data_IF_878901133890
#
_entry.id   IF_878901133890
#
_cell.length_a   1.000
_cell.length_b   1.000
_cell.length_c   1.000
_cell.angle_alpha   90.00
_cell.angle_beta   90.00
_cell.angle_gamma   90.00
#
_symmetry.space_group_name_H-M   'P 1'
#
loop_
_entity.id
_entity.type
_entity.pdbx_description
1 polymer ?
#
# COMPACT_ATOMS: atom_id res chain seq x y z
N UNK A 1 10.11 -14.68 -15.45
CA UNK A 1 8.70 -14.94 -16.05
C UNK A 1 7.83 -14.59 -15.34
N UNK A 2 6.66 -14.11 -16.74
CA UNK A 2 5.13 -12.96 -16.11
C UNK A 2 4.30 -14.23 -15.64
N UNK A 3 3.92 -13.33 -14.34
CA UNK A 3 3.31 -14.00 -13.35
C UNK A 3 1.54 -14.85 -14.10
N UNK A 4 1.51 -13.87 -15.14
CA UNK A 4 0.09 -14.18 -15.78
C UNK A 4 0.87 -15.93 -16.62
N UNK A 5 1.95 -16.01 -16.97
CA UNK A 5 2.21 -16.98 -17.67
C UNK A 5 2.21 -18.04 -16.46
N UNK A 6 3.00 -17.65 -15.38
CA UNK A 6 3.52 -18.76 -14.30
C UNK A 6 1.62 -19.03 -13.51
N UNK A 7 0.80 -18.71 -13.60
CA UNK A 7 -0.57 -18.99 -13.20
C UNK A 7 -0.97 -19.60 -14.41
N UNK A 8 -0.90 -19.51 -15.54
CA UNK A 8 -1.42 -20.33 -16.55
C UNK A 8 -1.22 -21.72 -16.65
N UNK A 9 0.19 -21.68 -16.51
CA UNK A 9 1.30 -23.50 -16.55
C UNK A 9 0.44 -23.99 -15.15
N UNK A 10 0.88 -23.20 -14.01
CA UNK A 10 -0.16 -23.72 -12.52
C UNK A 10 -1.08 -24.50 -12.48
N UNK A 11 -2.19 -23.31 -13.61
CA UNK A 11 -3.50 -23.83 -13.53
C UNK A 11 -3.90 -25.51 -14.41
N UNK A 12 -2.86 -25.04 -15.17
CA UNK A 12 -2.86 -26.42 -16.47
C UNK A 12 -2.16 -27.64 -15.68
N UNK A 13 -1.16 -27.34 -14.76
CA UNK A 13 -0.67 -28.81 -14.29
C UNK A 13 -1.64 -29.27 -13.33
N UNK A 14 -1.89 -28.58 -12.09
CA UNK A 14 -3.60 -28.81 -11.55
C UNK A 14 -4.31 -29.43 -12.11
N UNK A 15 -5.04 -28.70 -13.68
CA UNK A 15 -5.93 -29.64 -14.05
C UNK A 15 -5.84 -31.02 -14.11
N UNK A 16 -3.96 -30.90 -14.52
CA UNK A 16 -3.81 -32.42 -15.38
C UNK A 16 -3.77 -33.55 -13.62
N UNK A 17 -3.57 -32.97 -13.00
CA UNK A 17 -3.54 -33.78 -11.36
C UNK A 17 -4.61 -33.78 -11.00
N UNK A 18 -5.91 -33.07 -11.41
CA UNK A 18 -6.91 -33.28 -10.75
C UNK A 18 -7.87 -34.64 -12.18
N UNK A 19 -6.90 -34.78 -13.13
CA UNK A 19 -7.70 -35.54 -13.69
C UNK A 19 -8.57 -35.08 -15.00
N UNK A 20 -8.33 -33.98 -14.76
CA UNK A 20 -8.94 -33.39 -16.34
C UNK A 20 -8.67 -33.46 -17.64
N UNK A 21 -9.64 -34.35 -18.37
CA UNK A 21 -9.41 -34.83 -19.85
C UNK A 21 -8.46 -33.32 -20.52
N UNK A 22 -7.38 -33.79 -21.40
CA UNK A 22 -6.69 -33.06 -22.30
C UNK A 22 -7.45 -31.84 -22.83
N UNK A 23 -8.62 -32.44 -23.73
CA UNK A 23 -9.37 -31.61 -24.49
C UNK A 23 -10.06 -31.06 -23.45
N UNK A 24 -10.45 -31.14 -22.44
CA UNK A 24 -11.24 -30.44 -21.72
C UNK A 24 -10.55 -29.00 -20.96
N UNK A 25 -9.10 -29.10 -20.77
CA UNK A 25 -8.35 -28.40 -20.18
C UNK A 25 -8.60 -26.60 -20.31
N UNK A 26 -8.63 -26.39 -21.65
CA UNK A 26 -8.31 -25.20 -22.58
C UNK A 26 -10.29 -24.55 -21.97
N UNK A 27 -11.00 -25.19 -22.03
CA UNK A 27 -12.18 -24.96 -21.88
C UNK A 27 -12.91 -24.42 -20.52
N UNK A 28 -11.93 -25.05 -19.35
CA UNK A 28 -12.31 -25.20 -18.15
C UNK A 28 -11.24 -23.71 -17.75
N UNK A 29 -10.24 -24.02 -18.40
CA UNK A 29 -9.45 -22.21 -17.99
C UNK A 29 -10.48 -21.25 -18.64
N UNK A 30 -11.16 -21.27 -19.80
CA UNK A 30 -11.53 -19.97 -19.92
C UNK A 30 -12.76 -19.93 -19.44
N UNK A 31 -13.29 -20.85 -19.13
CA UNK A 31 -14.64 -20.69 -18.13
C UNK A 31 -14.25 -20.47 -16.91
N UNK A 32 -13.68 -21.21 -16.16
CA UNK A 32 -12.69 -19.73 -15.03
C UNK A 32 -12.94 -18.42 -15.23
N UNK A 33 -11.68 -18.23 -16.13
CA UNK A 33 -11.43 -16.51 -16.58
C UNK A 33 -12.38 -15.84 -17.05
N UNK A 34 -13.18 -16.37 -18.14
CA UNK A 34 -14.49 -15.46 -18.21
C UNK A 34 -15.77 -15.44 -17.17
N UNK A 35 -15.77 -16.11 -15.97
CA UNK A 35 -16.48 -16.27 -15.06
C UNK A 35 -16.57 -15.62 -13.43
N UNK A 36 -14.81 -15.08 -13.44
CA UNK A 36 -14.31 -14.38 -12.42
C UNK A 36 -14.17 -12.75 -13.20
N UNK A 37 -13.75 -12.91 -14.44
CA UNK A 37 -13.36 -11.66 -14.99
C UNK A 37 -15.21 -10.94 -15.25
N UNK A 38 -16.03 -11.83 -15.81
CA UNK A 38 -17.30 -11.28 -16.00
C UNK A 38 -18.15 -10.94 -14.54
N UNK A 39 -17.69 -11.43 -13.38
CA UNK A 39 -18.33 -11.01 -12.44
C UNK A 39 -18.04 -9.86 -11.59
N UNK A 40 -16.48 -9.59 -12.11
CA UNK A 40 -15.77 -8.31 -11.76
C UNK A 40 -15.52 -7.34 -12.56
N UNK A 41 -16.06 -7.36 -13.92
CA UNK A 41 -15.89 -6.28 -14.63
C UNK A 41 -16.64 -5.02 -14.29
N UNK A 42 -17.81 -4.97 -14.05
CA UNK A 42 -18.64 -4.13 -13.97
C UNK A 42 -18.54 -3.10 -12.64
N UNK A 43 -18.34 -3.92 -11.48
CA UNK A 43 -17.16 -2.74 -10.09
C UNK A 43 -16.16 -2.45 -10.39
N UNK A 44 -15.25 -3.27 -11.09
CA UNK A 44 -13.69 -2.73 -11.42
C UNK A 44 -14.28 -1.35 -12.09
N UNK A 45 -15.02 -1.39 -13.27
CA UNK A 45 -15.21 0.02 -14.04
C UNK A 45 -15.66 0.79 -13.30
N UNK A 46 -16.90 0.74 -12.62
CA UNK A 46 -17.60 1.91 -11.96
C UNK A 46 -16.54 2.18 -10.49
N UNK A 47 -16.01 1.27 -9.92
CA UNK A 47 -15.15 1.70 -8.85
C UNK A 47 -13.70 2.48 -9.62
N UNK A 48 -13.65 2.35 -10.58
CA UNK A 48 -12.36 2.80 -11.49
C UNK A 48 -12.88 4.66 -11.83
N UNK A 49 -14.27 4.11 -12.29
CA UNK A 49 -14.65 5.69 -12.56
C UNK A 49 -15.22 6.51 -11.56
N UNK A 50 -15.34 5.93 -10.38
CA UNK A 50 -16.05 7.11 -9.20
C UNK A 50 -14.12 7.42 -8.36
N UNK A 51 -13.24 6.53 -8.71
CA UNK A 51 -12.34 6.86 -8.17
C UNK A 51 -11.18 8.22 -8.78
N UNK A 52 -11.82 7.97 -10.39
CA UNK A 52 -11.16 9.41 -10.89
C UNK A 52 -12.04 10.50 -10.82
N UNK A 53 -13.26 10.30 -10.56
CA UNK A 53 -14.02 11.29 -10.29
C UNK A 53 -13.52 12.02 -8.62
N UNK A 54 -13.13 11.34 -7.87
CA UNK A 54 -12.86 11.80 -6.21
C UNK A 54 -10.84 12.43 -6.64
N UNK A 55 -10.57 12.05 -7.62
CA UNK A 55 -9.52 12.38 -7.75
C UNK A 55 -9.08 13.47 -8.68
N UNK A 56 -9.97 13.48 -9.69
CA UNK A 56 -9.76 15.10 -10.54
C UNK A 56 -11.10 16.46 -9.27
N UNK A 57 -11.90 15.74 -8.36
CA UNK A 57 -12.49 16.42 -8.14
C UNK A 57 -11.81 17.46 -6.93
N UNK A 58 -10.80 17.05 -6.33
CA UNK A 58 -9.62 17.23 -5.80
C UNK A 58 -10.09 16.86 -3.96
N UNK A 59 -11.08 16.36 -4.12
CA UNK A 59 -11.63 16.11 -2.44
C UNK A 59 -10.16 15.08 -1.77
N UNK A 60 -9.39 13.93 -2.60
CA UNK A 60 -8.57 13.75 -2.06
C UNK A 60 -7.56 14.58 -1.45
N UNK A 61 -7.10 15.58 -2.03
CA UNK A 61 -6.19 16.58 -1.35
C UNK A 61 -7.35 17.44 -0.05
N UNK A 62 -7.97 17.74 -0.15
CA UNK A 62 -8.93 18.11 0.80
C UNK A 62 -8.60 17.41 1.62
N UNK A 63 -9.52 16.19 1.78
CA UNK A 63 -9.55 15.02 2.80
C UNK A 63 -8.07 15.07 3.50
N UNK A 64 -6.88 15.31 2.99
CA UNK A 64 -5.56 15.00 3.53
C UNK A 64 -5.20 16.12 3.80
N UNK A 65 -5.33 17.30 3.52
CA UNK A 65 -5.01 18.91 4.32
C UNK A 65 -6.18 18.67 5.32
N UNK A 66 -6.88 18.62 5.57
CA UNK A 66 -8.07 18.42 6.64
C UNK A 66 -7.51 17.84 7.89
N UNK A 67 -6.91 16.82 7.38
CA UNK A 67 -6.66 15.60 8.34
C UNK A 67 -5.28 15.97 8.70
N UNK A 68 -3.84 16.40 8.37
CA UNK A 68 -3.16 17.05 8.95
C UNK A 68 -3.24 18.11 9.63
N UNK A 69 -4.37 18.88 9.25
CA UNK A 69 -4.59 20.07 10.19
C UNK A 69 -5.58 20.10 11.51
N UNK A 70 -5.80 18.84 11.63
CA UNK A 70 -6.37 17.95 12.84
C UNK A 70 -5.53 17.25 13.79
N UNK A 71 -4.86 16.81 13.15
CA UNK A 71 -3.69 15.84 13.86
C UNK A 71 -2.78 16.94 14.09
N UNK A 72 -2.01 17.74 13.81
CA UNK A 72 -0.83 18.63 13.87
C UNK A 72 0.42 17.77 13.59
N UNK A 73 1.17 18.51 13.86
CA UNK A 73 2.90 17.71 13.23
C UNK A 73 3.17 16.93 14.31
N UNK A 74 2.88 17.12 15.80
CA UNK A 74 3.03 15.79 16.49
C UNK A 74 2.66 14.47 16.34
N UNK A 75 1.04 14.31 15.70
CA UNK A 75 0.50 13.06 15.48
C UNK A 75 0.34 12.60 13.94
N UNK A 76 1.18 13.41 13.15
CA UNK A 76 1.23 13.88 11.69
C UNK A 76 0.82 12.32 11.06
N UNK A 77 1.60 11.16 11.36
CA UNK A 77 1.83 10.16 10.47
C UNK A 77 0.13 9.11 11.03
N UNK A 78 -0.55 9.64 12.14
CA UNK A 78 -1.74 9.64 12.47
C UNK A 78 -2.40 9.90 11.22
N UNK A 79 -2.75 11.44 11.22
CA UNK A 79 -3.42 12.13 10.55
C UNK A 79 -3.48 11.51 8.64
N UNK A 80 -1.72 11.61 8.41
CA UNK A 80 -1.46 10.48 7.44
C UNK A 80 -2.34 8.90 7.08
N UNK A 81 -1.77 8.87 7.98
CA UNK A 81 -2.68 6.82 8.13
C UNK A 81 -4.30 7.22 7.87
N UNK A 82 -5.28 7.90 8.25
CA UNK A 82 -6.36 8.15 8.30
C UNK A 82 -6.67 8.77 6.75
N UNK A 83 -5.85 9.55 6.60
CA UNK A 83 -5.73 9.82 5.25
C UNK A 83 -6.00 8.76 3.95
N UNK A 84 -4.67 8.03 4.08
CA UNK A 84 -4.65 7.03 3.37
C UNK A 84 -5.96 6.06 3.32
N UNK A 85 -6.27 5.83 4.53
CA UNK A 85 -7.48 4.75 4.44
C UNK A 85 -8.93 5.39 4.14
N UNK A 86 -8.62 6.49 4.79
CA UNK A 86 -10.46 7.30 4.08
C UNK A 86 -10.20 7.64 2.57
N UNK A 87 -9.18 7.88 1.58
CA UNK A 87 -9.15 8.68 0.11
C UNK A 87 -8.91 6.85 -0.55
N UNK A 88 -8.15 6.10 0.01
CA UNK A 88 -8.43 4.59 0.14
C UNK A 88 -9.77 3.84 -0.41
N UNK A 89 -10.53 3.71 0.47
CA UNK A 89 -11.90 3.32 -0.02
C UNK A 89 -12.59 3.16 -1.04
N UNK A 90 -12.56 5.32 -1.94
CA UNK A 90 -13.09 5.49 -3.21
C UNK A 90 -11.97 4.96 -4.39
N UNK A 91 -10.64 5.38 -3.84
CA UNK A 91 -9.29 5.02 -4.92
C UNK A 91 -8.69 3.38 -4.81
N UNK A 92 -8.78 3.36 -6.17
CA UNK A 92 -7.67 2.32 -6.23
C UNK A 92 -5.84 2.56 -5.85
N UNK A 93 -5.76 1.54 -5.48
CA UNK A 93 -4.14 1.76 -4.69
C UNK A 93 -3.02 2.36 -5.78
N UNK A 94 -3.29 1.79 -7.50
CA UNK A 94 -2.27 2.63 -8.10
C UNK A 94 -3.27 4.05 -8.45
N UNK A 95 -4.21 4.46 -8.62
CA UNK A 95 -4.68 5.81 -8.75
C UNK A 95 -4.11 6.56 -7.10
N UNK A 96 -5.13 6.21 -5.78
CA UNK A 96 -4.12 6.85 -4.56
C UNK A 96 -2.91 6.77 -4.76
N UNK A 97 -2.00 6.07 -5.32
CA UNK A 97 -0.68 6.02 -4.78
C UNK A 97 -0.22 7.35 -5.29
N UNK A 98 -0.19 7.56 -7.08
CA UNK A 98 0.30 8.89 -7.86
C UNK A 98 -0.58 10.00 -7.01
N UNK A 99 -2.09 10.21 -6.78
CA UNK A 99 -2.27 11.08 -6.21
C UNK A 99 -1.80 11.36 -5.09
N UNK A 100 -1.22 10.59 -4.06
CA UNK A 100 -1.16 11.37 -2.68
C UNK A 100 0.52 11.26 -2.94
N UNK A 101 1.36 10.63 -3.45
CA UNK A 101 2.85 10.91 -3.22
C UNK A 101 3.44 12.52 -3.73
N UNK A 102 2.71 13.39 -4.32
CA UNK A 102 2.68 14.52 -4.41
C UNK A 102 2.39 15.32 -2.93
N UNK A 103 1.57 14.95 -2.16
CA UNK A 103 0.97 15.06 -1.20
C UNK A 103 2.03 14.55 0.27
N UNK A 104 2.87 13.57 0.26
CA UNK A 104 3.55 12.72 1.00
C UNK A 104 4.64 14.52 0.53
N UNK A 105 5.43 14.40 -0.46
CA UNK A 105 6.67 14.79 -0.79
C UNK A 105 6.01 16.67 -0.07
N UNK A 106 4.98 17.25 -0.29
CA UNK A 106 4.82 18.77 0.48
C UNK A 106 4.21 18.31 1.57
N UNK A 107 4.38 17.55 2.34
CA UNK A 107 4.44 17.99 3.68
C UNK A 107 5.74 17.34 4.36
N UNK A 108 6.81 16.53 3.62
CA UNK A 108 8.14 16.37 3.59
C UNK A 108 9.08 17.52 3.31
N UNK A 109 8.41 18.56 2.51
CA UNK A 109 9.05 19.61 2.66
C UNK A 109 8.63 20.85 3.50
N UNK A 110 7.37 20.91 3.46
CA UNK A 110 6.83 21.48 4.77
C UNK A 110 7.19 21.53 6.21
N UNK A 111 7.73 20.31 6.51
CA UNK A 111 8.13 19.81 7.85
C UNK A 111 9.16 19.51 8.07
N UNK A 112 10.40 19.16 6.99
CA UNK A 112 11.84 18.78 6.67
C UNK A 112 11.35 17.40 7.96
N UNK A 113 10.61 16.53 7.29
CA UNK A 113 10.37 15.38 8.39
C UNK A 113 11.02 14.38 7.11
N UNK A 114 11.63 13.06 7.39
CA UNK A 114 12.22 12.19 6.08
C UNK A 114 10.64 11.69 5.26
N UNK A 115 10.89 11.60 4.10
CA UNK A 115 10.37 10.85 3.19
C UNK A 115 9.42 9.54 3.80
N UNK A 116 10.41 8.61 4.24
CA UNK A 116 9.72 7.25 4.84
C UNK A 116 8.77 7.02 6.15
N UNK A 117 8.65 8.60 6.62
CA UNK A 117 8.46 8.50 7.64
C UNK A 117 6.91 9.03 8.11
N UNK A 118 6.50 10.15 6.60
CA UNK A 118 5.76 10.32 6.36
C UNK A 118 4.73 9.62 5.51
N UNK A 119 5.70 8.65 4.28
CA UNK A 119 4.94 8.12 3.13
C UNK A 119 4.30 6.63 3.47
N UNK A 120 5.15 6.44 3.90
CA UNK A 120 5.24 4.74 5.19
C UNK A 120 3.87 4.18 5.49
N UNK A 121 3.22 5.32 6.31
CA UNK A 121 1.65 4.90 6.93
C UNK A 121 0.75 5.16 6.50
N UNK A 122 1.22 6.42 5.19
CA UNK A 122 -0.16 6.54 4.31
C UNK A 122 -0.62 5.53 3.37
N UNK A 123 0.75 4.73 2.81
CA UNK A 123 0.81 3.75 1.74
C UNK A 123 0.14 3.02 2.57
N UNK A 124 0.83 2.45 3.41
CA UNK A 124 0.52 1.25 4.19
C UNK A 124 -1.18 1.12 4.37
N UNK A 125 -1.93 2.25 5.12
CA UNK A 125 -3.52 2.34 5.39
C UNK A 125 -4.20 2.54 3.53
N UNK A 126 -3.50 2.89 2.64
CA UNK A 126 -4.24 2.56 1.16
C UNK A 126 -3.86 1.35 0.87
N UNK A 127 -2.85 -0.01 1.11
CA UNK A 127 -2.80 -1.13 0.80
C UNK A 127 -4.17 -1.96 1.46
N UNK A 128 -3.88 -1.50 3.28
CA UNK A 128 -5.08 -2.42 4.01
C UNK A 128 -6.66 -2.26 3.22
N UNK A 129 -6.47 -1.07 2.68
CA UNK A 129 -7.91 -0.78 2.04
C UNK A 129 -8.60 -1.40 1.16
N UNK A 130 -6.80 -1.33 0.33
CA UNK A 130 -7.29 -2.02 -0.98
C UNK A 130 -7.34 -3.67 -0.75
N UNK A 131 -6.51 -3.89 0.07
CA UNK A 131 -6.75 -5.59 0.73
C UNK A 131 -8.23 -6.30 0.99
N UNK A 132 -8.52 -5.17 1.76
CA UNK A 132 -10.14 -5.81 3.01
C UNK A 132 -11.25 -5.26 2.01
N UNK A 133 -11.16 -4.07 1.64
CA UNK A 133 -12.90 -3.35 1.75
C UNK A 133 -12.90 -3.33 -0.02
N UNK A 134 -14.19 -4.02 -0.13
CA UNK A 134 -14.80 -3.63 -1.84
C UNK A 134 -14.79 -1.99 -2.04
N UNK A 135 -15.02 -1.58 -3.06
CA UNK A 135 -15.37 -2.33 -4.28
C UNK A 135 -13.80 -2.47 -4.87
N UNK A 136 -12.78 -2.65 -4.30
CA UNK A 136 -11.20 -3.50 -4.62
C UNK A 136 -11.34 -4.69 -4.84
N UNK A 137 -10.92 -4.66 -6.42
CA UNK A 137 -11.02 -6.07 -6.81
C UNK A 137 -10.27 -6.85 -6.24
N UNK A 138 -9.53 -7.34 -5.72
CA UNK A 138 -8.85 -8.59 -4.28
C UNK A 138 -10.02 -8.81 -3.35
N UNK A 139 -10.81 -8.19 -2.58
CA UNK A 139 -12.24 -8.31 -1.65
C UNK A 139 -12.92 -8.87 -2.29
N UNK A 140 -13.56 -8.11 -3.99
CA UNK A 140 -14.63 -8.48 -4.18
C UNK A 140 -14.56 -9.72 -5.62
N UNK A 141 -13.13 -10.16 -5.57
CA UNK A 141 -12.95 -11.54 -6.42
C UNK A 141 -13.37 -12.54 -5.39
N UNK A 142 -12.72 -12.43 -4.04
CA UNK A 142 -13.71 -13.47 -2.73
C UNK A 142 -14.99 -13.45 -3.00
N UNK A 143 -15.69 -12.71 -2.73
CA UNK A 143 -17.23 -12.21 -2.43
C UNK A 143 -17.55 -13.02 -3.86
N UNK A 144 -17.54 -13.03 -4.89
CA UNK A 144 -17.79 -13.90 -6.34
C UNK A 144 -17.73 -15.29 -6.15
N UNK A 145 -16.15 -15.67 -5.63
CA UNK A 145 -16.30 -17.03 -5.75
C UNK A 145 -16.42 -17.62 -5.03
N UNK A 146 -16.70 -17.32 -3.30
CA UNK A 146 -17.56 -17.52 -2.41
C UNK A 146 -18.90 -17.31 -2.04
N UNK A 147 -19.50 -16.75 -2.92
CA UNK A 147 -21.19 -16.20 -2.99
C UNK A 147 -21.33 -15.62 -1.97
N UNK A 148 -20.45 -14.45 -1.08
CA UNK A 148 -21.01 -13.72 -0.19
C UNK A 148 -21.81 -12.68 -0.72
N UNK A 149 -22.19 -12.33 0.61
CA UNK A 149 -22.40 -10.92 0.01
C UNK A 149 -21.82 -9.65 0.21
N UNK A 150 -21.77 -8.58 -1.05
CA UNK A 150 -20.84 -7.66 -0.74
C UNK A 150 -21.04 -6.77 0.33
N UNK A 151 -21.89 -6.12 0.94
CA UNK A 151 -22.16 -5.42 2.00
C UNK A 151 -21.88 -5.55 3.23
N UNK A 152 -22.53 -7.57 4.08
CA UNK A 152 -21.24 -7.82 5.22
C UNK A 152 -19.89 -7.70 4.66
N UNK A 153 -19.26 -8.15 3.86
CA UNK A 153 -17.79 -8.29 3.45
C UNK A 153 -17.67 -6.99 3.80
N UNK A 154 -17.99 -5.94 3.24
CA UNK A 154 -17.44 -4.07 3.59
C UNK A 154 -17.58 -4.17 5.03
N UNK A 155 -18.27 -4.36 5.77
CA UNK A 155 -18.44 -4.40 7.27
C UNK A 155 -17.37 -5.12 7.86
N UNK A 156 -17.12 -6.28 7.46
CA UNK A 156 -16.49 -7.05 8.51
C UNK A 156 -15.08 -6.71 8.09
N UNK A 157 -14.92 -6.40 6.59
CA UNK A 157 -13.46 -6.10 5.89
C UNK A 157 -13.32 -4.41 6.97
N UNK A 158 -13.97 -3.73 6.92
CA UNK A 158 -13.68 -2.43 8.01
C UNK A 158 -13.46 -2.75 9.82
N UNK A 159 -13.90 -3.78 10.06
CA UNK A 159 -13.63 -4.59 11.18
C UNK A 159 -12.11 -5.06 11.48
N UNK A 160 -11.84 -5.48 10.85
CA UNK A 160 -10.61 -6.03 10.16
C UNK A 160 -9.28 -5.09 10.18
N UNK A 161 -9.87 -4.59 8.96
CA UNK A 161 -8.64 -3.23 8.62
C UNK A 161 -8.32 -2.17 9.90
N UNK A 162 -9.20 -2.25 11.03
CA UNK A 162 -8.60 -0.84 11.64
C UNK A 162 -7.56 -1.46 12.41
N UNK A 163 -7.61 -2.68 13.29
CA UNK A 163 -6.73 -3.35 14.02
C UNK A 163 -5.56 -3.83 12.98
N UNK A 164 -5.47 -3.62 11.90
CA UNK A 164 -4.62 -4.28 11.44
C UNK A 164 -3.87 -2.31 10.69
N UNK A 165 -4.51 -1.72 10.87
CA UNK A 165 -3.53 -0.50 10.24
C UNK A 165 -3.06 0.04 11.93
N UNK A 166 -3.59 -0.27 12.79
CA UNK A 166 -2.87 0.06 14.11
C UNK A 166 -1.90 -0.84 14.50
N UNK A 167 -1.60 -1.82 14.05
CA UNK A 167 -0.76 -2.97 13.99
C UNK A 167 0.35 -2.33 13.08
N UNK A 168 0.05 -2.27 11.78
CA UNK A 168 1.21 -2.14 11.12
C UNK A 168 1.58 -0.32 11.13
N UNK A 169 1.00 0.58 11.71
CA UNK A 169 1.43 1.66 12.25
C UNK A 169 2.61 1.56 13.24
N UNK A 170 2.33 0.98 14.12
CA UNK A 170 2.77 0.25 15.58
C UNK A 170 4.20 -0.63 14.97
N UNK A 171 4.21 -1.01 13.69
CA UNK A 171 5.54 -2.02 13.30
C UNK A 171 6.62 -0.67 12.82
N UNK A 172 5.51 -0.54 12.03
CA UNK A 172 6.25 0.61 11.00
C UNK A 172 7.29 1.94 11.97
N UNK A 173 6.80 2.47 12.92
CA UNK A 173 7.55 3.45 14.01
C UNK A 173 8.57 2.33 14.67
N UNK A 174 8.07 1.28 14.76
CA UNK A 174 9.48 0.89 15.72
C UNK A 174 10.55 0.23 14.69
N UNK A 175 9.86 -0.35 13.60
CA UNK A 175 11.19 -0.21 12.39
C UNK A 175 12.20 1.00 11.96
N UNK A 176 11.42 2.15 11.98
CA UNK A 176 12.10 3.29 11.89
C UNK A 176 12.80 3.26 12.78
N UNK A 177 13.14 3.46 14.11
CA UNK A 177 13.28 4.00 15.48
C UNK A 177 14.55 3.14 15.46
N UNK A 178 14.14 1.48 15.02
CA UNK A 178 15.38 0.73 15.13
C UNK A 178 16.43 1.17 14.27
N UNK A 179 16.18 1.48 13.06
CA UNK A 179 17.24 1.97 11.71
C UNK A 179 17.48 3.05 12.27
N UNK A 180 16.94 4.14 12.54
CA UNK A 180 17.48 5.17 13.33
C UNK A 180 18.45 5.10 14.25
N UNK A 181 18.39 4.24 15.12
CA UNK A 181 19.24 3.85 16.50
C UNK A 181 20.28 3.36 15.38
N UNK A 182 20.28 2.27 14.53
CA UNK A 182 21.55 1.48 14.39
C UNK A 182 22.33 2.26 13.23
N UNK A 183 21.65 3.30 12.66
CA UNK A 183 22.09 4.72 11.45
C UNK A 183 23.26 5.29 12.53
N UNK A 184 22.59 5.72 14.06
CA UNK A 184 23.58 6.73 14.63
C UNK A 184 24.42 5.76 15.24
N UNK A 185 24.38 4.73 15.26
CA UNK A 185 25.22 3.83 16.55
C UNK A 185 26.45 3.55 15.01
N UNK A 186 26.54 3.47 14.02
CA UNK A 186 27.47 3.37 12.84
C UNK A 186 28.04 4.66 12.85
N UNK A 187 27.31 5.37 12.34
CA UNK A 187 27.81 6.64 12.47
C UNK A 187 28.83 7.27 13.67
N UNK A 188 28.24 6.59 14.84
CA UNK A 188 29.08 7.18 15.88
C UNK A 188 30.31 6.56 16.18
N UNK A 189 30.06 5.39 15.75
CA UNK A 189 31.57 3.77 15.79
C UNK A 189 32.80 4.27 14.79
N UNK A 190 31.91 4.27 13.69
CA UNK A 190 32.45 4.20 12.26
C UNK A 190 32.79 5.30 11.65
N UNK A 191 32.32 6.05 11.72
CA UNK A 191 32.91 7.47 11.06
C UNK A 191 33.63 8.72 12.11
N UNK A 192 32.79 9.22 13.00
CA UNK A 192 33.65 9.99 13.73
C UNK A 192 35.02 9.64 13.97
N UNK A 193 35.48 8.35 14.80
CA UNK A 193 36.66 7.95 14.61
C UNK A 193 37.70 8.62 12.95
N UNK A 194 37.02 7.92 12.40
CA UNK A 194 37.42 8.29 10.96
C UNK A 194 37.91 9.90 10.28
N UNK A 195 36.70 10.77 10.48
CA UNK A 195 36.52 12.06 10.70
C UNK A 195 38.50 12.49 11.65
N UNK A 196 38.06 12.03 12.94
CA UNK A 196 39.00 12.61 13.61
C UNK A 196 40.57 11.67 13.18
N UNK A 197 40.76 10.74 12.63
CA UNK A 197 42.05 10.50 11.90
C UNK A 197 42.37 11.15 10.97
N UNK A 198 41.55 11.75 9.77
CA UNK A 198 41.29 12.74 8.32
C UNK A 198 41.76 13.94 9.35
N UNK A 199 41.49 14.61 10.39
CA UNK A 199 41.35 15.65 10.96
C UNK A 199 43.35 16.09 11.16
N UNK A 200 43.91 15.23 12.08
CA UNK A 200 44.99 14.66 12.14
C UNK A 200 45.82 14.60 10.99
N UNK A 201 46.05 13.84 10.23
CA UNK A 201 46.47 13.78 8.92
C UNK A 201 46.34 15.19 8.05
N UNK A 202 45.71 16.19 8.18
CA UNK A 202 45.63 17.37 7.73
C UNK A 202 46.85 18.35 8.43
N UNK A 203 46.35 17.99 9.93
CA UNK A 203 47.60 18.95 10.19
C UNK A 203 48.90 18.70 10.74
N UNK A 204 49.11 17.43 9.87
CA UNK A 204 50.69 16.63 10.32
C UNK A 204 51.16 17.08 9.03
N UNK A 205 50.36 17.35 7.93
CA UNK A 205 51.00 17.71 6.20
C UNK A 205 51.60 19.29 6.34
N UNK A 206 50.58 20.15 7.24
CA UNK A 206 51.17 21.08 6.95
C UNK A 206 51.83 22.08 8.03
N UNK A 207 52.93 21.03 8.25
CA UNK A 207 54.05 21.24 9.32
C UNK A 207 55.38 20.89 8.82
#
# INVERSE_FOLDING_TARGET
MDAFIAFLISSILAGIALGIPLEKLPDSVNNGIGSILGGLTLIIVLGAMLGKLVAESGAAQKIASVMVSLFGTKHIQWGLMVTGFVGGIPLFYGIGFVLLVPLIFSIVYKYKLPAVYIGLPMLAALSVTHGFLPPHPSPVALVVQFNANIGLTLIYGLFLAIPAIINILNTIVYVITILGQTYNLVHTIAIRPLRFVCSIRIVVVTV
#
